data_IF_905972750488
#
_entry.id   IF_905972750488
#
_cell.length_a   1.000
_cell.length_b   1.000
_cell.length_c   1.000
_cell.angle_alpha   90.00
_cell.angle_beta   90.00
_cell.angle_gamma   90.00
#
_symmetry.space_group_name_H-M   'P 1'
#
loop_
_entity.id
_entity.type
_entity.pdbx_description
1 polymer ?
#
# COMPACT_ATOMS: atom_id res chain seq x y z
N UNK A 1 31.88 -2.14 -2.22
CA UNK A 1 31.13 -0.71 -3.41
C UNK A 1 32.08 0.13 -3.93
N UNK A 2 32.13 1.10 -2.78
CA UNK A 2 33.32 2.39 -3.40
C UNK A 2 34.70 1.97 -4.24
N UNK A 3 35.50 0.98 -3.37
CA UNK A 3 36.47 0.85 -3.89
C UNK A 3 36.54 -0.10 -5.69
N UNK A 4 35.40 -0.55 -5.52
CA UNK A 4 34.57 -1.62 -6.93
C UNK A 4 34.75 -0.54 -7.89
N UNK A 5 33.85 0.58 -7.72
CA UNK A 5 33.85 2.15 -8.54
C UNK A 5 35.03 2.26 -9.00
N UNK A 6 35.58 2.44 -7.93
CA UNK A 6 36.75 3.56 -8.23
C UNK A 6 38.13 2.80 -9.33
N UNK A 7 38.32 1.08 -8.97
CA UNK A 7 38.95 0.58 -10.02
C UNK A 7 38.06 0.78 -11.72
N UNK A 8 37.52 0.28 -11.42
CA UNK A 8 36.15 0.17 -12.92
C UNK A 8 36.91 1.79 -13.37
N UNK A 9 36.24 2.57 -13.11
CA UNK A 9 37.21 4.27 -13.52
C UNK A 9 38.20 4.23 -13.87
N UNK A 10 39.14 4.00 -13.07
CA UNK A 10 40.73 3.79 -13.57
C UNK A 10 40.83 3.15 -14.81
N UNK A 11 40.20 1.60 -14.69
CA UNK A 11 40.64 0.95 -15.74
C UNK A 11 39.74 1.66 -17.22
N UNK A 12 38.58 2.57 -17.36
CA UNK A 12 37.92 2.87 -18.31
C UNK A 12 39.09 4.24 -18.77
N UNK A 13 39.67 4.72 -17.74
CA UNK A 13 40.41 5.80 -18.35
C UNK A 13 41.89 5.54 -18.61
N UNK A 14 41.94 4.20 -18.11
CA UNK A 14 43.49 4.01 -18.67
C UNK A 14 43.23 3.07 -19.98
N UNK A 15 42.03 2.65 -20.56
CA UNK A 15 41.69 2.17 -21.78
C UNK A 15 41.39 3.05 -22.73
N UNK A 16 41.67 4.44 -22.34
CA UNK A 16 41.32 5.51 -23.30
C UNK A 16 40.39 6.65 -23.11
N UNK A 17 39.29 6.13 -22.33
CA UNK A 17 37.80 6.38 -22.15
C UNK A 17 36.64 6.13 -23.20
N UNK A 18 36.93 5.17 -24.42
CA UNK A 18 36.05 5.09 -25.20
C UNK A 18 34.90 4.24 -24.53
N UNK A 19 33.71 4.74 -24.68
CA UNK A 19 32.42 4.03 -24.63
C UNK A 19 31.92 3.31 -25.59
N UNK A 20 31.61 2.11 -25.62
CA UNK A 20 31.05 1.38 -25.78
C UNK A 20 29.42 0.93 -25.98
N UNK A 21 28.86 1.46 -27.07
CA UNK A 21 27.79 1.59 -27.35
C UNK A 21 26.67 0.16 -27.87
N UNK A 22 25.83 -0.20 -27.23
CA UNK A 22 24.88 -1.54 -27.44
C UNK A 22 23.64 -0.71 -28.24
N UNK A 23 22.88 -1.56 -29.39
CA UNK A 23 21.67 -1.36 -29.48
C UNK A 23 20.47 -1.96 -28.47
N UNK A 24 20.06 -0.81 -28.69
CA UNK A 24 18.56 -1.06 -27.73
C UNK A 24 17.70 -2.45 -27.82
N UNK A 25 17.96 -3.27 -26.63
CA UNK A 25 17.47 -4.95 -26.74
C UNK A 25 18.56 -5.72 -27.07
N UNK A 26 19.89 -5.41 -27.14
CA UNK A 26 21.32 -6.52 -27.26
C UNK A 26 20.78 -7.07 -25.56
N UNK A 27 20.85 -8.38 -25.93
CA UNK A 27 21.66 -8.99 -24.56
C UNK A 27 22.76 -8.86 -23.90
N UNK A 28 23.14 -9.21 -22.80
CA UNK A 28 24.27 -8.88 -22.33
C UNK A 28 24.78 -10.47 -21.95
N UNK A 29 23.82 -10.96 -21.90
CA UNK A 29 24.33 -12.50 -22.91
C UNK A 29 25.33 -12.99 -23.88
N UNK A 30 26.31 -13.90 -23.56
CA UNK A 30 27.76 -14.47 -24.48
C UNK A 30 26.52 -15.13 -25.24
N UNK A 31 26.40 -15.61 -26.93
CA UNK A 31 25.85 -15.81 -28.33
C UNK A 31 26.06 -17.30 -27.85
N UNK A 32 27.59 -17.38 -27.25
CA UNK A 32 28.21 -19.10 -27.64
C UNK A 32 27.45 -20.03 -26.23
N UNK A 33 26.76 -19.46 -25.58
CA UNK A 33 26.43 -20.45 -24.26
C UNK A 33 24.91 -20.50 -24.67
N UNK A 34 24.20 -21.19 -24.11
CA UNK A 34 22.54 -21.00 -24.23
C UNK A 34 22.16 -20.10 -23.05
N UNK A 35 21.17 -19.66 -23.63
CA UNK A 35 20.48 -18.32 -22.71
C UNK A 35 19.71 -19.07 -21.28
N UNK A 36 19.82 -18.17 -20.58
CA UNK A 36 19.70 -18.54 -18.85
C UNK A 36 17.86 -18.69 -19.12
N UNK A 37 17.58 -19.23 -18.57
CA UNK A 37 15.87 -19.52 -18.55
C UNK A 37 15.27 -18.35 -17.75
N UNK A 38 14.19 -17.99 -18.45
CA UNK A 38 13.11 -16.83 -17.78
C UNK A 38 13.33 -16.95 -16.68
N UNK A 39 13.61 -16.30 -15.67
CA UNK A 39 13.27 -16.18 -13.94
C UNK A 39 11.52 -16.66 -13.85
N UNK A 40 11.14 -16.10 -14.25
CA UNK A 40 9.70 -16.32 -14.24
C UNK A 40 9.16 -17.86 -14.80
N UNK A 41 9.54 -18.46 -15.27
CA UNK A 41 9.94 -19.98 -15.54
C UNK A 41 10.28 -20.96 -15.08
N UNK A 42 9.47 -21.43 -13.49
CA UNK A 42 10.33 -22.10 -12.73
C UNK A 42 10.24 -23.43 -13.38
N UNK A 43 11.15 -24.37 -12.73
CA UNK A 43 11.39 -25.94 -13.73
C UNK A 43 10.36 -26.57 -12.74
N UNK A 44 9.86 -26.09 -11.84
CA UNK A 44 9.00 -27.35 -11.08
C UNK A 44 7.50 -27.26 -11.48
N UNK A 45 7.05 -28.58 -11.57
CA UNK A 45 5.73 -29.16 -11.80
C UNK A 45 4.69 -28.27 -11.66
N UNK A 46 3.97 -28.34 -12.30
CA UNK A 46 2.87 -27.64 -11.83
C UNK A 46 2.00 -27.98 -11.02
N UNK A 47 1.63 -27.19 -10.27
CA UNK A 47 1.38 -27.56 -8.00
C UNK A 47 -0.07 -27.82 -8.54
N UNK A 48 -0.82 -28.63 -7.68
CA UNK A 48 -2.45 -28.83 -7.78
C UNK A 48 -3.11 -27.98 -7.47
N UNK A 49 -3.96 -26.63 -7.75
CA UNK A 49 -4.89 -25.16 -6.62
C UNK A 49 -5.72 -26.65 -6.32
N UNK A 50 -6.08 -25.97 -5.33
CA UNK A 50 -7.16 -26.62 -4.29
C UNK A 50 -8.22 -25.16 -4.45
N UNK A 51 -9.25 -25.65 -5.27
CA UNK A 51 -10.01 -24.38 -5.66
C UNK A 51 -11.56 -23.87 -4.02
N UNK A 52 -11.09 -22.61 -3.54
CA UNK A 52 -11.44 -22.33 -2.66
C UNK A 52 -13.14 -21.31 -2.59
N UNK A 53 -13.40 -21.26 -3.62
CA UNK A 53 -14.23 -20.03 -4.43
C UNK A 53 -15.71 -19.92 -3.36
N UNK A 54 -15.77 -20.72 -2.89
CA UNK A 54 -16.88 -21.03 -1.86
C UNK A 54 -16.28 -19.93 -0.52
N UNK A 55 -15.20 -20.45 0.15
CA UNK A 55 -14.54 -19.34 1.40
C UNK A 55 -14.56 -18.38 1.25
N UNK A 56 -13.85 -17.74 0.08
CA UNK A 56 -13.82 -16.77 -0.77
C UNK A 56 -15.11 -15.57 -0.83
N UNK A 57 -15.82 -16.35 -1.76
CA UNK A 57 -17.55 -16.42 -1.42
C UNK A 57 -17.82 -15.70 -0.56
N UNK A 58 -17.97 -16.38 1.15
CA UNK A 58 -18.34 -16.89 2.02
C UNK A 58 -17.81 -15.67 2.70
N UNK A 59 -16.76 -15.47 2.85
CA UNK A 59 -15.36 -14.31 3.34
C UNK A 59 -16.45 -12.58 3.04
N UNK A 60 -16.71 -12.34 1.80
CA UNK A 60 -16.55 -11.47 0.38
C UNK A 60 -18.13 -10.80 1.56
N UNK A 61 -18.77 -11.57 1.75
CA UNK A 61 -20.51 -11.99 1.79
C UNK A 61 -20.62 -11.57 2.94
N UNK A 62 -19.58 -12.06 4.38
CA UNK A 62 -19.17 -11.73 5.43
C UNK A 62 -18.95 -10.09 5.72
N UNK A 63 -17.73 -9.46 4.44
CA UNK A 63 -17.69 -8.18 4.44
C UNK A 63 -18.85 -7.07 4.02
N UNK A 64 -19.88 -7.75 3.48
CA UNK A 64 -20.76 -6.52 3.23
C UNK A 64 -22.08 -6.56 3.31
N UNK A 65 -21.80 -7.81 4.79
CA UNK A 65 -23.42 -7.27 5.29
C UNK A 65 -22.97 -6.54 6.52
N UNK A 66 -23.43 -4.92 6.26
CA UNK A 66 -23.66 -4.12 7.01
C UNK A 66 -23.97 -4.54 8.52
N UNK A 67 -22.98 -4.20 9.54
CA UNK A 67 -23.67 -4.80 10.80
C UNK A 67 -24.80 -3.52 10.99
N UNK A 68 -26.25 -3.89 11.40
CA UNK A 68 -27.34 -3.20 11.62
C UNK A 68 -26.38 -2.54 12.47
N UNK A 69 -27.26 -1.09 12.02
CA UNK A 69 -26.78 0.44 12.14
C UNK A 69 -27.13 0.39 13.91
N UNK A 70 -26.57 0.48 14.81
CA UNK A 70 -27.47 0.08 16.37
C UNK A 70 -28.29 1.26 16.22
N UNK A 71 -29.96 1.19 15.90
CA UNK A 71 -30.43 2.51 16.42
C UNK A 71 -30.79 2.79 17.54
N UNK A 72 -29.55 2.78 18.42
CA UNK A 72 -29.63 3.12 19.65
C UNK A 72 -30.47 4.58 19.57
N UNK A 73 -31.86 4.97 19.90
CA UNK A 73 -32.19 6.44 20.01
C UNK A 73 -31.27 7.14 20.76
N UNK A 74 -30.65 7.93 20.55
CA UNK A 74 -29.88 9.10 20.99
C UNK A 74 -30.39 9.52 21.98
N UNK A 75 -30.26 8.68 23.22
CA UNK A 75 -30.78 9.53 24.02
C UNK A 75 -31.05 11.15 24.30
N UNK A 76 -31.82 11.76 24.44
CA UNK A 76 -31.45 13.39 24.59
C UNK A 76 -31.07 13.18 26.24
N UNK A 77 -29.86 14.02 25.94
CA UNK A 77 -29.43 14.74 27.42
C UNK A 77 -29.53 15.83 27.17
N UNK A 78 -29.73 16.04 28.83
CA UNK A 78 -30.01 17.01 29.44
C UNK A 78 -28.91 18.22 29.10
N UNK A 79 -29.21 19.61 28.01
CA UNK A 79 -28.13 20.26 27.91
C UNK A 79 -28.13 21.90 28.99
N UNK A 80 -26.71 22.13 29.04
CA UNK A 80 -26.73 23.51 29.82
C UNK A 80 -26.99 24.84 28.85
N UNK A 81 -27.96 25.14 29.30
CA UNK A 81 -28.17 27.22 29.29
C UNK A 81 -27.94 27.98 30.18
N UNK A 82 -27.40 29.37 29.20
CA UNK A 82 -26.91 30.18 30.56
C UNK A 82 -28.40 31.11 29.97
N UNK A 83 -28.94 31.53 31.30
CA UNK A 83 -30.13 32.45 31.37
C UNK A 83 -29.32 34.10 31.64
N UNK A 84 -28.92 35.27 30.54
CA UNK A 84 -28.57 36.12 30.92
C UNK A 84 -30.02 37.33 30.80
N UNK A 85 -29.21 38.20 31.59
CA UNK A 85 -30.25 39.29 31.82
C UNK A 85 -30.17 40.33 31.02
N UNK A 86 -30.75 41.34 31.15
CA UNK A 86 -31.48 42.59 29.78
C UNK A 86 -29.56 43.32 29.31
N UNK A 87 -29.15 43.05 30.57
CA UNK A 87 -27.85 43.53 30.02
C UNK A 87 -26.34 42.55 29.45
N UNK A 88 -26.84 41.55 29.25
CA UNK A 88 -25.97 40.17 28.69
C UNK A 88 -24.88 39.55 29.58
N UNK A 89 -25.58 39.93 31.01
CA UNK A 89 -24.67 39.22 32.00
C UNK A 89 -25.29 38.07 32.20
N UNK A 90 -24.08 36.78 32.31
CA UNK A 90 -24.77 35.67 32.50
C UNK A 90 -25.64 35.27 34.07
N UNK A 91 -26.25 35.11 34.73
CA UNK A 91 -27.03 35.33 35.64
C UNK A 91 -27.29 33.74 36.38
N UNK A 92 -27.11 32.93 35.59
CA UNK A 92 -27.29 31.14 35.91
C UNK A 92 -27.40 30.38 34.91
N UNK A 93 -26.93 29.20 34.92
CA UNK A 93 -26.77 27.95 34.52
C UNK A 93 -27.99 26.94 34.57
N UNK A 94 -28.89 26.41 33.71
CA UNK A 94 -30.04 25.36 34.17
C UNK A 94 -29.97 24.29 32.97
N UNK A 95 -29.67 23.33 33.36
CA UNK A 95 -30.08 22.33 32.53
C UNK A 95 -31.04 22.01 31.85
N UNK A 96 -31.31 21.91 30.77
CA UNK A 96 -32.90 21.58 30.18
C UNK A 96 -32.88 20.30 28.76
N UNK A 97 -34.22 19.97 28.98
CA UNK A 97 -33.70 18.41 28.61
C UNK A 97 -34.62 18.68 27.26
N UNK A 98 -33.68 18.74 25.98
CA UNK A 98 -34.49 19.12 24.85
C UNK A 98 -35.99 18.44 23.69
#
# INVERSE_FOLDING_TARGET
MRRELRQKTEEFLSQGGEIKRHSAGETGEPADKPRSRAVFVSGEPRQTRTYVNDVVSALDSRKKKKAPESSGKTLKRPVKRIIYDDFGEPLREVWVED
#
